data_IF_248880530813
#
_entry.id   IF_248880530813
#
_cell.length_a   1.000
_cell.length_b   1.000
_cell.length_c   1.000
_cell.angle_alpha   90.00
_cell.angle_beta   90.00
_cell.angle_gamma   90.00
#
_symmetry.space_group_name_H-M   'P 1'
#
loop_
_entity.id
_entity.type
_entity.pdbx_description
1 polymer ?
#
# COMPACT_ATOMS: atom_id res chain seq x y z
N UNK A 1 14.91 -9.57 -1.78
CA UNK A 1 16.80 -10.03 -1.50
C UNK A 1 17.15 -9.06 0.11
N UNK A 2 17.65 -9.67 0.72
CA UNK A 2 18.13 -9.43 1.79
C UNK A 2 19.41 -8.94 1.92
N UNK A 3 20.16 -8.36 2.54
CA UNK A 3 21.48 -7.83 2.60
C UNK A 3 21.66 -7.41 3.91
N UNK A 4 22.28 -8.00 4.97
CA UNK A 4 22.99 -8.19 6.41
C UNK A 4 24.49 -7.72 6.28
N UNK A 5 24.53 -6.72 7.12
CA UNK A 5 26.68 -6.64 6.94
C UNK A 5 26.80 -5.45 8.08
N UNK A 6 27.96 -5.14 8.30
CA UNK A 6 28.13 -4.21 9.42
C UNK A 6 27.60 -3.31 9.14
N UNK A 7 27.38 -2.14 10.12
CA UNK A 7 26.66 -0.66 9.51
C UNK A 7 27.70 -0.18 9.10
N UNK A 8 29.42 0.08 8.96
CA UNK A 8 30.49 0.98 8.77
C UNK A 8 30.36 0.49 6.70
N UNK A 9 29.89 -0.62 6.60
CA UNK A 9 30.20 -1.16 5.47
C UNK A 9 28.58 -1.05 4.60
N UNK A 10 27.82 -1.10 4.89
CA UNK A 10 26.58 -0.70 4.50
C UNK A 10 25.93 0.75 4.76
N UNK A 11 26.92 2.03 5.29
CA UNK A 11 26.14 3.20 5.87
C UNK A 11 26.73 4.32 4.53
N UNK A 12 27.74 3.49 3.84
CA UNK A 12 28.32 4.19 2.78
C UNK A 12 27.12 4.10 1.39
N UNK A 13 27.97 5.08 0.77
CA UNK A 13 27.11 4.83 -1.03
C UNK A 13 26.96 3.21 -1.58
N UNK A 14 27.82 2.30 -0.53
CA UNK A 14 28.00 1.21 -0.97
C UNK A 14 26.63 -0.11 -0.87
N UNK A 15 25.60 0.28 -0.34
CA UNK A 15 24.43 -0.66 -0.27
C UNK A 15 24.02 -0.81 -1.80
N UNK A 16 24.83 -0.20 -3.10
CA UNK A 16 25.10 -0.93 -3.93
C UNK A 16 26.02 -2.15 -3.82
N UNK A 17 25.48 -3.20 -2.98
CA UNK A 17 26.22 -4.81 -3.74
C UNK A 17 26.63 -3.96 -5.31
N UNK A 18 27.71 -4.16 -6.00
CA UNK A 18 28.07 -3.75 -7.29
C UNK A 18 28.58 -2.29 -7.44
N UNK A 19 29.60 -2.10 -8.13
CA UNK A 19 30.40 -0.75 -8.12
C UNK A 19 29.86 -0.09 -9.20
N UNK A 20 30.34 0.46 -9.93
CA UNK A 20 29.18 1.94 -11.16
C UNK A 20 29.38 1.23 -12.10
N UNK A 21 29.48 -0.42 -12.42
CA UNK A 21 28.26 -1.31 -13.51
C UNK A 21 27.68 -2.01 -13.43
N UNK A 22 26.95 -1.81 -11.66
CA UNK A 22 25.79 -2.18 -11.14
C UNK A 22 24.15 -2.02 -11.83
N UNK A 23 24.43 -1.23 -13.21
CA UNK A 23 23.43 -0.99 -13.67
C UNK A 23 22.90 -1.88 -14.23
N UNK A 24 21.88 -2.67 -13.43
CA UNK A 24 20.45 -3.88 -13.85
C UNK A 24 20.07 -4.70 -12.64
N UNK A 25 18.92 -3.80 -12.27
CA UNK A 25 18.43 -4.92 -10.78
C UNK A 25 18.24 -6.23 -12.03
N UNK A 26 18.29 -7.46 -11.86
CA UNK A 26 17.90 -8.48 -12.46
C UNK A 26 16.31 -8.09 -13.09
N UNK A 27 16.42 -8.01 -14.63
CA UNK A 27 15.38 -7.68 -14.82
C UNK A 27 14.69 -9.08 -15.61
N UNK A 28 13.48 -9.85 -15.90
CA UNK A 28 12.84 -10.74 -16.06
C UNK A 28 12.85 -11.70 -15.63
N UNK A 29 12.93 -13.47 -15.47
CA UNK A 29 12.63 -14.01 -14.45
C UNK A 29 13.42 -14.55 -13.57
N UNK A 30 14.09 -13.28 -13.06
CA UNK A 30 15.01 -13.26 -11.63
C UNK A 30 14.94 -12.38 -10.90
N UNK A 31 13.92 -11.26 -11.23
CA UNK A 31 13.57 -9.79 -11.32
C UNK A 31 12.79 -10.28 -9.56
N UNK A 32 13.62 -9.41 -8.79
CA UNK A 32 13.62 -8.89 -7.10
C UNK A 32 12.88 -7.78 -6.95
N UNK A 33 11.67 -7.30 -6.45
CA UNK A 33 10.56 -6.62 -6.40
C UNK A 33 10.94 -5.80 -5.37
N UNK A 34 11.85 -5.95 -4.26
CA UNK A 34 12.52 -5.12 -3.33
C UNK A 34 14.13 -5.44 -2.68
N UNK A 35 15.04 -4.65 -2.73
CA UNK A 35 16.25 -4.95 -2.08
C UNK A 35 16.45 -4.58 -0.50
N UNK A 36 16.46 -5.43 0.56
CA UNK A 36 16.60 -4.61 1.69
C UNK A 36 17.79 -4.47 2.55
N UNK A 37 18.61 -3.94 2.83
CA UNK A 37 20.17 -3.43 3.53
C UNK A 37 19.66 -3.06 4.97
N UNK A 38 20.05 -4.22 5.73
CA UNK A 38 19.96 -4.74 6.72
C UNK A 38 20.73 -4.60 7.98
N UNK A 39 21.75 -3.46 7.90
CA UNK A 39 23.07 -3.02 8.93
C UNK A 39 22.83 -3.63 10.17
N UNK A 40 23.89 -4.50 11.04
CA UNK A 40 24.25 -5.05 12.48
C UNK A 40 25.38 -4.21 12.95
N UNK A 41 25.16 -4.16 14.37
CA UNK A 41 26.40 -3.98 14.80
C UNK A 41 26.36 -4.69 16.65
N UNK A 42 27.31 -4.41 17.10
CA UNK A 42 27.91 -5.38 18.07
C UNK A 42 28.48 -6.27 18.08
N UNK A 43 29.68 -7.21 18.67
CA UNK A 43 30.61 -8.31 18.85
C UNK A 43 29.74 -9.04 18.36
N UNK A 44 30.85 -9.91 18.15
CA UNK A 44 30.32 -11.43 17.67
C UNK A 44 30.15 -12.30 18.82
N UNK A 45 28.45 -12.47 18.77
CA UNK A 45 27.94 -13.32 19.41
C UNK A 45 26.48 -12.61 19.99
N UNK A 46 26.96 -11.04 19.83
CA UNK A 46 25.89 -10.09 20.31
C UNK A 46 25.37 -9.24 19.24
N UNK A 47 25.65 -9.59 18.21
CA UNK A 47 24.76 -8.50 17.07
C UNK A 47 23.57 -7.94 17.74
N UNK A 48 23.42 -6.89 16.72
CA UNK A 48 21.92 -6.11 16.66
C UNK A 48 21.79 -5.49 15.86
N UNK A 49 20.62 -5.48 15.15
CA UNK A 49 19.96 -4.36 13.84
C UNK A 49 20.32 -3.06 14.37
N UNK A 50 20.33 -2.41 13.24
CA UNK A 50 20.35 -0.88 13.59
C UNK A 50 19.26 -0.46 12.78
N UNK A 51 19.02 0.87 13.33
CA UNK A 51 17.55 1.38 12.66
C UNK A 51 17.60 2.12 11.09
N UNK A 52 19.07 1.78 10.64
CA UNK A 52 19.88 1.92 9.74
C UNK A 52 18.71 1.04 7.94
N UNK A 53 17.85 0.59 8.78
CA UNK A 53 17.06 -0.34 7.50
C UNK A 53 17.11 0.38 6.08
N UNK A 54 17.22 0.17 4.78
CA UNK A 54 17.01 0.85 3.84
C UNK A 54 16.71 -0.13 2.66
N UNK A 55 15.13 0.04 2.40
CA UNK A 55 14.59 -0.47 1.00
C UNK A 55 14.53 0.13 -0.09
N UNK A 56 15.36 -0.49 -1.56
CA UNK A 56 15.42 -0.16 -2.26
C UNK A 56 14.05 -1.33 -3.39
N UNK A 57 12.73 -0.74 -3.43
CA UNK A 57 12.09 -1.54 -4.67
C UNK A 57 11.94 -0.85 -5.72
N UNK A 58 11.76 -1.00 -6.61
CA UNK A 58 11.71 -1.14 -8.20
C UNK A 58 10.44 -0.09 -8.06
N UNK A 59 11.14 0.62 -9.02
CA UNK A 59 9.62 2.07 -9.57
C UNK A 59 8.08 1.08 -10.01
N UNK A 60 7.55 1.64 -9.97
CA UNK A 60 6.38 1.36 -11.14
C UNK A 60 6.70 1.70 -12.78
N UNK A 61 6.63 0.91 -13.48
CA UNK A 61 6.78 1.00 -14.76
C UNK A 61 6.60 2.12 -15.74
N UNK A 62 5.01 2.41 -15.13
CA UNK A 62 4.85 3.40 -16.29
C UNK A 62 4.02 4.26 -14.77
N UNK A 63 3.66 5.39 -15.55
CA UNK A 63 2.85 6.93 -14.81
C UNK A 63 1.34 5.93 -13.90
N UNK A 64 1.44 5.99 -13.11
CA UNK A 64 0.02 6.04 -12.17
C UNK A 64 -1.09 6.41 -12.05
N UNK A 65 -2.18 6.25 -11.73
CA UNK A 65 -3.08 7.33 -10.88
C UNK A 65 -2.59 8.39 -9.95
N UNK A 66 -1.68 8.01 -8.80
CA UNK A 66 -1.20 8.87 -8.60
C UNK A 66 -0.85 10.17 -8.96
N UNK A 67 0.34 9.67 -10.06
CA UNK A 67 1.10 10.78 -10.81
C UNK A 67 0.02 11.25 -11.43
N UNK A 68 -1.32 10.78 -11.97
CA UNK A 68 -2.33 12.04 -12.47
C UNK A 68 -2.68 12.98 -11.71
N UNK A 69 -3.23 12.62 -10.49
CA UNK A 69 -4.18 12.83 -9.05
C UNK A 69 -2.65 14.07 -9.06
N UNK A 70 -1.68 13.73 -8.36
CA UNK A 70 -0.55 15.30 -8.17
C UNK A 70 -0.41 16.09 -9.26
N UNK A 71 -0.05 15.58 -10.61
CA UNK A 71 -0.22 16.67 -11.79
C UNK A 71 -0.95 17.64 -11.89
N UNK A 72 -2.40 17.08 -11.44
CA UNK A 72 -3.38 17.63 -11.85
C UNK A 72 -3.37 18.77 -10.55
N UNK A 73 -2.74 18.67 -9.22
CA UNK A 73 -2.69 19.97 -8.15
C UNK A 73 -3.86 18.96 -7.29
N UNK A 74 -4.03 17.87 -6.99
CA UNK A 74 -4.56 17.15 -6.26
C UNK A 74 -3.26 16.42 -4.92
N UNK A 75 -4.11 16.51 -3.65
CA UNK A 75 -3.06 16.12 -2.86
C UNK A 75 -3.04 14.47 -3.28
N UNK A 76 -1.81 13.78 -2.84
CA UNK A 76 -2.02 12.38 -2.53
C UNK A 76 -1.16 11.77 -1.46
N UNK A 77 -2.05 11.90 -0.02
CA UNK A 77 -1.85 11.31 0.98
C UNK A 77 -1.26 9.82 1.13
N UNK A 78 0.50 9.24 1.45
CA UNK A 78 0.15 8.09 1.37
C UNK A 78 0.05 7.62 2.92
N UNK A 79 -0.74 6.52 3.18
CA UNK A 79 -0.35 5.69 4.73
C UNK A 79 0.49 4.80 4.72
N UNK A 80 1.38 4.50 6.21
CA UNK A 80 1.90 3.28 5.72
C UNK A 80 3.52 2.63 4.85
N UNK A 81 2.84 1.64 4.29
CA UNK A 81 3.67 0.99 3.28
C UNK A 81 3.46 1.79 1.44
N UNK A 82 2.86 2.41 1.49
CA UNK A 82 2.05 2.74 0.30
C UNK A 82 3.28 3.37 -0.31
N UNK A 83 3.97 4.70 0.46
CA UNK A 83 5.38 5.31 -0.40
C UNK A 83 6.49 4.21 -0.37
N UNK A 84 6.67 3.03 0.03
CA UNK A 84 7.32 2.02 0.05
C UNK A 84 7.13 1.21 -1.62
N UNK A 85 5.51 1.23 -1.19
CA UNK A 85 5.66 0.07 -2.51
C UNK A 85 5.40 1.26 -4.00
N UNK A 86 4.99 2.29 -4.02
CA UNK A 86 5.70 3.14 -5.31
C UNK A 86 6.68 3.70 -5.02
N UNK A 87 7.40 3.53 -5.05
CA UNK A 87 8.83 4.25 -4.11
C UNK A 87 8.86 5.73 -4.52
N UNK A 88 7.36 6.61 -3.81
CA UNK A 88 7.13 7.88 -3.44
C UNK A 88 6.62 8.49 -5.01
N UNK A 89 6.61 7.90 -6.00
CA UNK A 89 6.00 8.30 -7.38
C UNK A 89 4.63 8.41 -7.19
N UNK A 90 4.13 9.46 -7.80
CA UNK A 90 2.43 10.43 -7.41
C UNK A 90 2.47 10.82 -5.88
N UNK A 91 3.32 10.44 -5.23
CA UNK A 91 2.81 10.93 -3.95
C UNK A 91 3.32 12.36 -3.79
N UNK A 92 2.52 12.99 -2.56
CA UNK A 92 2.83 14.22 -1.93
C UNK A 92 2.83 14.65 -0.71
N UNK A 93 2.25 13.71 0.45
CA UNK A 93 2.82 13.63 1.47
C UNK A 93 2.80 12.45 2.03
N UNK A 94 3.61 12.02 3.21
CA UNK A 94 3.64 9.80 3.33
C UNK A 94 3.84 10.08 4.96
N UNK A 95 2.82 9.45 5.11
CA UNK A 95 3.93 8.64 6.67
C UNK A 95 3.50 7.32 7.01
N UNK A 96 4.77 7.16 7.53
CA UNK A 96 4.98 5.57 8.13
C UNK A 96 3.94 5.37 9.31
N UNK A 97 3.57 3.92 9.41
CA UNK A 97 3.12 3.66 10.74
C UNK A 97 3.88 2.32 11.18
N UNK A 98 3.94 2.31 12.58
CA UNK A 98 3.93 0.59 13.05
C UNK A 98 3.07 -0.45 13.06
N UNK A 99 1.61 -0.19 13.40
CA UNK A 99 1.03 -0.88 13.03
C UNK A 99 -0.57 -0.45 12.59
N UNK A 100 -1.92 -1.44 12.23
CA UNK A 100 -2.99 -1.32 11.49
C UNK A 100 -3.69 0.35 12.47
N UNK A 101 -3.78 0.07 13.84
CA UNK A 101 -4.41 0.79 14.36
C UNK A 101 -3.81 2.25 14.58
N UNK A 102 -2.23 2.27 14.15
CA UNK A 102 -2.02 3.58 13.82
C UNK A 102 -2.05 3.85 12.98
N UNK A 103 -2.09 3.05 11.31
CA UNK A 103 -2.50 3.03 10.57
C UNK A 103 -3.86 3.77 10.37
N UNK A 104 -4.80 3.64 10.83
CA UNK A 104 -6.46 4.13 11.08
C UNK A 104 -6.06 5.46 11.67
N UNK A 105 -5.48 5.92 12.92
CA UNK A 105 -5.32 6.96 13.49
C UNK A 105 -4.20 8.18 12.04
N UNK A 106 -3.61 7.63 11.61
CA UNK A 106 -2.80 8.52 10.57
C UNK A 106 -4.00 8.78 8.97
N UNK A 107 -4.72 8.12 9.27
CA UNK A 107 -5.75 7.94 8.00
C UNK A 107 -6.68 9.03 8.75
N UNK A 108 -7.09 8.97 9.95
CA UNK A 108 -8.47 9.78 10.23
C UNK A 108 -7.70 11.72 10.28
N UNK A 109 -6.44 11.56 10.75
CA UNK A 109 -5.37 12.64 10.61
C UNK A 109 -5.56 13.63 9.07
N UNK A 110 -5.52 12.87 8.08
CA UNK A 110 -5.54 13.11 6.89
C UNK A 110 -6.83 13.44 6.60
N UNK A 111 -8.01 12.65 6.79
CA UNK A 111 -9.55 12.69 7.07
C UNK A 111 -9.64 14.49 7.46
N UNK A 112 -8.97 14.59 8.43
CA UNK A 112 -9.37 15.93 9.37
C UNK A 112 -9.23 17.52 8.48
N UNK A 113 -8.10 16.62 7.52
CA UNK A 113 -7.53 18.13 6.98
C UNK A 113 -8.13 18.64 5.66
N UNK A 114 -9.70 17.71 5.51
CA UNK A 114 -10.12 18.00 4.41
C UNK A 114 -9.70 18.92 2.71
N UNK A 115 -8.16 18.18 2.42
CA UNK A 115 -7.65 18.57 1.30
C UNK A 115 -8.61 17.84 0.29
N UNK A 116 -8.66 18.21 -1.33
CA UNK A 116 -8.80 17.61 -2.07
C UNK A 116 -7.90 16.81 -2.86
N UNK A 117 -8.31 15.31 -2.49
CA UNK A 117 -7.23 14.15 -3.29
C UNK A 117 -7.51 12.63 -2.93
N UNK A 118 -6.59 12.06 -2.79
CA UNK A 118 -6.78 10.44 -2.56
C UNK A 118 -5.85 10.38 -1.01
N UNK A 119 -6.76 9.68 0.18
CA UNK A 119 -6.06 8.95 0.71
C UNK A 119 -5.76 7.90 0.87
N UNK A 120 -4.48 7.14 0.58
CA UNK A 120 -3.99 6.01 0.53
C UNK A 120 -3.48 5.34 1.78
N UNK A 121 -4.24 4.36 2.44
CA UNK A 121 -3.75 3.45 3.13
C UNK A 121 -3.70 2.22 3.03
N UNK A 122 -2.22 1.82 3.81
CA UNK A 122 -1.87 0.32 3.76
C UNK A 122 -2.31 -0.25 5.20
N UNK A 123 -2.48 -0.89 5.44
CA UNK A 123 -2.87 -1.76 6.82
C UNK A 123 -1.99 -3.42 6.42
N UNK A 124 -0.90 -3.11 6.81
CA UNK A 124 -0.11 -4.55 7.03
C UNK A 124 0.09 -5.22 7.48
N UNK A 125 -0.42 -5.31 9.04
CA UNK A 125 -0.30 -6.39 10.29
C UNK A 125 -0.97 -7.86 9.61
N UNK A 126 -1.90 -7.67 9.07
CA UNK A 126 -2.74 -9.10 8.35
C UNK A 126 -1.77 -9.67 7.55
N UNK A 127 -1.04 -8.88 6.60
CA UNK A 127 -0.11 -9.73 5.95
C UNK A 127 1.10 -10.03 6.77
N UNK A 128 1.89 -9.04 7.17
CA UNK A 128 3.08 -9.39 7.85
C UNK A 128 3.34 -10.22 8.90
N UNK A 129 2.11 -10.24 9.95
CA UNK A 129 2.03 -10.51 11.52
C UNK A 129 1.11 -11.93 11.39
N UNK A 130 0.12 -12.10 10.76
CA UNK A 130 -0.57 -13.19 10.83
C UNK A 130 -0.93 -13.94 9.97
N UNK A 131 -0.55 -13.54 8.43
CA UNK A 131 -0.84 -14.29 7.50
C UNK A 131 0.39 -14.92 6.90
N UNK A 132 1.12 -14.90 6.67
CA UNK A 132 2.62 -15.13 6.61
C UNK A 132 3.17 -15.92 7.92
N UNK A 133 2.67 -15.81 8.86
CA UNK A 133 2.82 -16.28 10.07
C UNK A 133 2.10 -17.72 10.30
N UNK A 134 1.33 -17.80 9.55
CA UNK A 134 -0.40 -19.40 9.75
C UNK A 134 -0.94 -18.65 11.23
N UNK A 135 -1.21 -17.64 11.62
CA UNK A 135 -1.90 -17.32 13.11
C UNK A 135 -3.54 -16.97 12.71
N UNK A 136 -3.99 -17.80 12.34
CA UNK A 136 -5.50 -17.65 11.90
C UNK A 136 -6.37 -16.97 13.07
N UNK A 137 -6.07 -17.03 14.53
CA UNK A 137 -6.81 -16.45 15.49
C UNK A 137 -6.02 -15.16 15.31
N UNK A 138 -5.16 -14.72 15.36
CA UNK A 138 -4.22 -13.68 15.24
C UNK A 138 -5.08 -12.64 13.92
N UNK A 139 -4.87 -12.94 13.16
CA UNK A 139 -5.66 -12.66 11.58
C UNK A 139 -7.56 -12.03 12.00
N UNK A 140 -7.80 -13.26 12.37
CA UNK A 140 -9.53 -12.90 12.76
C UNK A 140 -9.41 -11.49 13.99
N UNK A 141 -8.94 -11.84 14.99
CA UNK A 141 -8.84 -10.34 15.82
C UNK A 141 -8.61 -9.14 15.49
N UNK A 142 -7.52 -8.96 14.65
CA UNK A 142 -7.14 -7.75 13.78
C UNK A 142 -8.33 -7.40 13.26
N UNK A 143 -8.91 -8.85 12.70
CA UNK A 143 -10.16 -7.54 11.31
C UNK A 143 -11.29 -7.53 12.16
N UNK A 144 -11.18 -8.00 13.42
CA UNK A 144 -12.53 -7.53 14.63
C UNK A 144 -11.78 -6.36 14.89
N UNK A 145 -10.84 -5.92 15.40
CA UNK A 145 -10.07 -4.68 15.88
C UNK A 145 -10.03 -3.63 14.95
N UNK A 146 -10.29 -4.37 13.40
CA UNK A 146 -10.08 -2.88 12.39
C UNK A 146 -11.51 -2.60 12.23
N UNK A 147 -12.88 -3.22 11.63
CA UNK A 147 -14.07 -3.20 11.95
C UNK A 147 -14.45 -2.39 12.99
N UNK A 148 -13.97 -2.74 14.44
CA UNK A 148 -14.47 -1.88 15.68
C UNK A 148 -14.30 -0.05 15.58
N UNK A 149 -13.30 0.27 14.56
CA UNK A 149 -12.58 1.41 14.16
C UNK A 149 -13.42 2.48 12.57
N UNK A 150 -14.55 1.37 12.05
CA UNK A 150 -15.27 1.60 10.59
C UNK A 150 -15.82 2.88 11.21
N UNK A 151 -16.79 2.68 12.33
CA UNK A 151 -17.30 4.04 13.11
C UNK A 151 -16.64 4.81 12.76
N UNK A 152 -15.71 5.28 13.05
CA UNK A 152 -14.74 6.85 13.11
C UNK A 152 -14.39 6.98 11.55
N UNK A 153 -13.88 5.96 11.16
CA UNK A 153 -13.75 6.53 9.99
C UNK A 153 -15.36 7.22 8.79
N UNK A 154 -15.99 6.16 9.15
CA UNK A 154 -17.34 7.11 8.81
C UNK A 154 -18.22 8.53 9.21
N UNK A 155 -17.28 8.56 10.48
CA UNK A 155 -18.00 9.86 10.74
C UNK A 155 -17.44 11.12 10.69
N UNK A 156 -15.76 10.58 10.10
CA UNK A 156 -15.16 11.42 9.90
C UNK A 156 -15.21 11.82 8.21
N UNK A 157 -15.80 10.89 7.28
CA UNK A 157 -15.70 11.39 6.07
C UNK A 157 -17.00 12.58 5.72
N UNK A 158 -16.64 13.28 4.83
CA UNK A 158 -17.56 14.49 4.23
C UNK A 158 -18.23 14.06 3.44
N UNK A 159 -19.36 14.87 3.33
CA UNK A 159 -20.70 14.26 2.17
C UNK A 159 -20.10 13.85 0.65
N UNK A 160 -18.98 14.34 0.11
CA UNK A 160 -18.32 14.10 -0.75
C UNK A 160 -17.41 13.38 -0.94
N UNK A 161 -17.00 12.37 0.35
CA UNK A 161 -16.19 11.47 0.18
C UNK A 161 -16.55 10.60 -0.60
N UNK A 162 -15.57 9.69 -1.09
CA UNK A 162 -15.91 8.46 -0.84
C UNK A 162 -14.76 7.12 -0.40
N UNK A 163 -15.13 6.38 0.30
CA UNK A 163 -14.11 5.41 0.92
C UNK A 163 -14.37 3.73 -0.53
N UNK A 164 -12.90 3.50 -0.54
CA UNK A 164 -13.48 1.89 -1.08
C UNK A 164 -12.29 1.56 0.28
N UNK A 165 -12.45 0.18 0.38
CA UNK A 165 -11.91 -0.83 0.75
C UNK A 165 -11.44 -2.39 -0.18
N UNK A 166 -10.17 -2.57 -0.20
CA UNK A 166 -9.96 -3.81 -0.84
C UNK A 166 -8.99 -4.37 -0.13
N UNK A 167 -8.14 -5.71 -0.69
CA UNK A 167 -6.97 -5.81 -0.92
C UNK A 167 -5.96 -6.02 -1.52
N UNK A 168 -5.09 -6.57 -2.00
CA UNK A 168 -4.51 -6.24 -3.13
C UNK A 168 -4.09 -8.33 -3.45
N UNK A 169 -4.05 -8.80 -2.73
CA UNK A 169 -4.02 -10.71 -2.73
C UNK A 169 -4.90 -11.15 -1.51
N UNK A 170 -4.29 -12.65 -1.43
CA UNK A 170 -4.99 -13.23 -0.47
C UNK A 170 -3.33 -13.69 0.25
N UNK A 171 -3.74 -14.17 1.99
CA UNK A 171 -2.43 -14.82 2.46
C UNK A 171 -3.16 -15.15 3.63
N UNK A 172 -3.92 -16.80 3.48
CA UNK A 172 -4.57 -17.84 3.85
C UNK A 172 -3.84 -18.41 5.00
N UNK A 173 -3.65 -17.86 6.33
CA UNK A 173 -2.88 -18.40 7.37
C UNK A 173 -3.41 -19.53 8.14
N UNK A 174 -4.59 -20.47 7.49
CA UNK A 174 -5.03 -21.42 7.60
C UNK A 174 -4.25 -22.31 6.17
N UNK A 175 -3.25 -22.43 5.73
CA UNK A 175 -2.62 -22.96 5.17
C UNK A 175 -1.45 -23.31 5.20
N UNK A 176 -0.45 -24.26 5.02
CA UNK A 176 0.83 -24.46 5.24
C UNK A 176 2.09 -23.97 4.61
N UNK A 177 1.26 -22.91 3.59
CA UNK A 177 1.96 -22.02 3.06
C UNK A 177 2.59 -20.86 3.96
N UNK A 178 3.63 -20.22 3.45
CA UNK A 178 4.13 -18.89 3.91
C UNK A 178 4.12 -17.65 3.20
N UNK A 179 3.52 -18.16 1.84
CA UNK A 179 3.66 -17.28 0.69
C UNK A 179 2.03 -16.72 0.72
N UNK A 180 1.91 -15.91 -0.24
CA UNK A 180 0.44 -15.85 -0.69
C UNK A 180 0.03 -16.24 -1.68
N UNK A 181 -1.52 -16.25 -0.85
CA UNK A 181 -2.64 -17.00 -1.67
C UNK A 181 -2.46 -16.53 -2.81
N UNK A 182 -3.41 -17.20 -3.83
CA UNK A 182 -4.06 -16.19 -5.45
C UNK A 182 -5.13 -16.35 -5.45
N UNK A 183 -5.99 -15.12 -4.63
CA UNK A 183 -7.54 -15.07 -4.50
C UNK A 183 -7.73 -14.09 -4.72
N UNK A 184 -9.63 -13.69 -4.83
CA UNK A 184 -10.00 -12.47 -4.86
C UNK A 184 -9.91 -11.74 -3.86
N UNK A 185 -10.43 -10.23 -4.14
CA UNK A 185 -9.94 -9.58 -3.36
C UNK A 185 -11.54 -8.58 -2.70
N UNK A 186 -11.90 -8.67 -1.84
CA UNK A 186 -13.07 -7.45 -1.73
C UNK A 186 -12.91 -6.16 -2.39
N UNK A 187 -14.48 -5.78 -2.71
CA UNK A 187 -14.22 -4.62 -3.24
C UNK A 187 -15.36 -3.88 -2.24
N UNK A 188 -15.47 -3.30 -1.66
CA UNK A 188 -16.78 -2.19 -1.07
C UNK A 188 -16.46 -1.09 -1.24
N UNK A 189 -17.49 -0.28 -1.82
CA UNK A 189 -17.12 1.30 -2.35
C UNK A 189 -18.61 1.79 -1.00
N UNK A 190 -18.34 3.20 -0.25
CA UNK A 190 -19.38 4.04 0.44
C UNK A 190 -19.08 5.20 0.57
N UNK A 191 -20.14 5.99 0.97
CA UNK A 191 -20.19 7.55 0.31
C UNK A 191 -21.60 8.14 0.95
N UNK A 192 -21.63 9.15 1.12
CA UNK A 192 -23.22 10.05 1.20
C UNK A 192 -23.42 10.08 -0.47
N UNK A 193 -22.89 9.96 -1.33
CA UNK A 193 -23.11 9.87 -2.44
C UNK A 193 -23.02 8.77 -3.46
N UNK A 194 -22.67 8.09 -2.55
CA UNK A 194 -22.54 6.35 -3.66
C UNK A 194 -23.96 5.80 -3.32
N UNK A 195 -24.49 5.08 -4.11
CA UNK A 195 -25.50 4.83 -4.34
C UNK A 195 -25.79 3.22 -3.28
N UNK A 196 -26.78 3.34 -2.70
CA UNK A 196 -26.90 1.97 -1.87
C UNK A 196 -26.76 0.72 -2.61
N UNK A 197 -26.40 -0.43 -2.22
CA UNK A 197 -26.83 -1.93 -2.73
C UNK A 197 -26.67 -1.91 -4.07
N UNK A 198 -25.65 -1.17 -4.82
CA UNK A 198 -24.98 -1.97 -6.07
C UNK A 198 -24.42 -2.82 -5.72
N UNK A 199 -24.41 -3.53 -6.44
CA UNK A 199 -23.62 -5.06 -6.58
C UNK A 199 -22.77 -4.53 -8.13
N UNK A 200 -21.93 -4.21 -7.98
CA UNK A 200 -20.50 -3.98 -8.88
C UNK A 200 -19.75 -5.29 -9.75
N UNK A 201 -20.65 -6.65 -9.27
CA UNK A 201 -20.10 -7.79 -9.96
C UNK A 201 -18.35 -8.35 -9.41
N UNK A 202 -17.68 -9.43 -10.36
CA UNK A 202 -16.58 -9.70 -10.39
C UNK A 202 -16.19 -8.90 -11.03
N UNK A 203 -15.15 -8.26 -10.53
CA UNK A 203 -14.02 -6.97 -11.41
C UNK A 203 -13.09 -7.88 -12.02
N UNK A 204 -12.61 -7.79 -13.32
CA UNK A 204 -11.82 -8.38 -14.07
C UNK A 204 -10.45 -7.68 -13.66
N UNK A 205 -9.64 -6.51 -13.16
CA UNK A 205 -8.50 -6.45 -12.71
C UNK A 205 -8.78 -5.08 -11.32
N UNK A 206 -7.85 -5.23 -10.57
CA UNK A 206 -7.83 -4.04 -9.62
C UNK A 206 -7.56 -2.96 -10.73
N UNK A 207 -7.15 -2.90 -11.68
CA UNK A 207 -6.71 -1.69 -12.28
C UNK A 207 -8.47 -0.68 -12.48
N UNK A 208 -9.56 -1.51 -12.33
CA UNK A 208 -10.74 -0.84 -11.92
C UNK A 208 -10.83 0.50 -10.92
N UNK A 209 -10.28 0.39 -9.88
CA UNK A 209 -9.99 0.98 -8.94
C UNK A 209 -9.38 2.05 -9.11
N UNK A 210 -8.59 2.41 -9.99
CA UNK A 210 -7.29 3.80 -10.41
C UNK A 210 -8.34 4.06 -11.44
N UNK A 211 -9.20 3.31 -12.48
CA UNK A 211 -9.93 3.94 -13.60
C UNK A 211 -10.93 4.58 -13.04
N UNK A 212 -11.92 3.74 -11.76
CA UNK A 212 -12.61 4.77 -11.03
C UNK A 212 -12.47 6.07 -10.34
N UNK A 213 -11.01 6.29 -9.97
CA UNK A 213 -10.68 7.62 -9.06
C UNK A 213 -10.47 8.59 -10.36
N UNK A 214 -10.21 7.71 -11.70
CA UNK A 214 -9.62 8.67 -12.84
C UNK A 214 -10.89 9.84 -13.26
N UNK A 215 -12.01 8.96 -13.24
CA UNK A 215 -13.66 9.21 -13.83
C UNK A 215 -13.58 10.30 -12.37
N UNK A 216 -13.58 9.46 -11.43
CA UNK A 216 -14.29 11.07 -10.15
C UNK A 216 -13.80 12.12 -10.00
N UNK A 217 -12.39 12.28 -10.21
CA UNK A 217 -11.58 13.45 -10.35
C UNK A 217 -12.10 13.93 -11.84
N UNK A 218 -12.07 13.63 -12.63
CA UNK A 218 -11.88 14.24 -14.01
C UNK A 218 -11.25 14.07 -14.40
N UNK A 219 -10.26 13.14 -14.57
CA UNK A 219 -8.72 13.07 -14.70
C UNK A 219 -8.65 12.39 -16.28
N UNK A 220 -7.88 13.09 -17.08
CA UNK A 220 -7.61 12.09 -18.38
C UNK A 220 -6.22 11.01 -17.80
N UNK A 221 -6.92 9.48 -18.11
CA UNK A 221 -5.71 8.49 -17.88
C UNK A 221 -5.71 7.65 -19.01
N UNK A 222 -5.37 8.08 -20.13
CA UNK A 222 -5.45 7.55 -21.48
C UNK A 222 -5.29 6.38 -21.07
N UNK A 223 -6.12 5.22 -21.99
CA UNK A 223 -5.63 3.73 -21.72
C UNK A 223 -5.45 2.66 -20.47
N UNK A 224 -6.65 2.81 -19.88
CA UNK A 224 -6.71 2.84 -18.31
C UNK A 224 -6.55 0.81 -18.79
N UNK A 225 -5.68 0.13 -18.10
CA UNK A 225 -5.86 -1.03 -18.01
C UNK A 225 -7.51 -1.29 -17.36
N UNK A 226 -7.85 -0.90 -16.31
CA UNK A 226 -9.14 -1.56 -16.06
C UNK A 226 -10.39 -0.46 -16.42
N UNK A 227 -11.31 -0.88 -16.25
CA UNK A 227 -12.81 -0.03 -16.48
C UNK A 227 -13.37 0.32 -15.25
N UNK A 228 -14.03 2.20 -15.51
CA UNK A 228 -14.37 2.66 -14.23
C UNK A 228 -15.68 2.30 -14.20
N UNK A 229 -15.77 2.02 -12.54
CA UNK A 229 -17.54 1.34 -12.02
C UNK A 229 -17.75 2.96 -11.86
N UNK A 230 -17.81 4.23 -11.77
CA UNK A 230 -17.96 5.40 -11.19
C UNK A 230 -19.15 5.18 -11.68
N UNK A 231 -19.57 5.15 -13.17
CA UNK A 231 -21.30 5.84 -13.15
C UNK A 231 -22.38 4.47 -12.77
N UNK A 232 -21.86 3.13 -12.51
CA UNK A 232 -22.75 2.41 -11.31
C UNK A 232 -23.37 2.88 -10.35
N UNK A 233 -22.41 3.63 -9.27
CA UNK A 233 -22.52 3.96 -8.03
C UNK A 233 -22.91 5.50 -8.02
N UNK A 234 -22.32 6.30 -8.83
CA UNK A 234 -22.42 8.04 -8.64
C UNK A 234 -23.87 8.29 -9.59
N UNK A 235 -24.39 9.24 -9.46
CA UNK A 235 -25.39 10.02 -9.78
C UNK A 235 -25.42 11.48 -10.73
#
# INVERSE_FOLDING_TARGET
FEDSGPEEILSGRNLLFWGPGARRFPEGKRGVGRVVGRPFTGPPGSFYRTARRRDFSLPPSDPTILDRLKNSGLTVFAVGKIKDIFTGQGITHSVTTQNNQEGIDKTLVFLSKKEKGLIFTNLIDFDMLYGHRNDPYGYAKALEEFDTRLPEIFRALQPDDILVLTADHGCDPTTPSTDHSREYVPLLVYGKKVKAGVNLGVRDTFADVAATIADIFNLSFPNPKGKSFAPEILS
#
